data_IF_198039568884
#
_entry.id   IF_198039568884
#
_cell.length_a   1.000
_cell.length_b   1.000
_cell.length_c   1.000
_cell.angle_alpha   90.00
_cell.angle_beta   90.00
_cell.angle_gamma   90.00
#
_symmetry.space_group_name_H-M   'P 1'
#
loop_
_entity.id
_entity.type
_entity.pdbx_description
1 polymer ?
#
# COMPACT_ATOMS: atom_id res chain seq x y z
N UNK A 1 0.03 1.45 -13.68
CA UNK A 1 -0.60 0.48 -12.82
C UNK A 1 -0.72 0.76 -11.65
N UNK A 2 -1.61 0.70 -10.75
CA UNK A 2 -1.63 1.18 -9.56
C UNK A 2 -1.36 -0.09 -8.49
N UNK A 3 -0.73 0.10 -7.90
CA UNK A 3 -0.06 -0.08 -6.58
C UNK A 3 -0.26 -0.15 -5.22
N UNK A 4 -0.81 -1.13 -4.40
CA UNK A 4 -1.23 -0.37 -3.34
C UNK A 4 -0.21 -1.66 -1.93
N UNK A 5 0.50 -0.37 -1.23
CA UNK A 5 1.12 -0.96 -0.35
C UNK A 5 0.38 -0.68 0.88
N UNK A 6 0.31 -2.19 1.65
CA UNK A 6 -0.31 -2.42 3.06
C UNK A 6 1.11 -2.42 4.10
N UNK A 7 0.81 -1.42 5.11
CA UNK A 7 2.09 -1.17 5.83
C UNK A 7 3.25 -0.11 5.73
N UNK A 8 3.13 0.79 6.24
CA UNK A 8 4.06 2.10 5.92
C UNK A 8 5.03 2.50 7.25
N UNK A 9 5.53 1.16 7.17
CA UNK A 9 6.97 1.39 8.22
C UNK A 9 8.13 1.48 7.31
N UNK A 10 9.65 1.05 7.86
CA UNK A 10 10.27 1.55 6.94
C UNK A 10 10.65 0.48 5.71
N UNK A 11 10.24 -0.34 5.37
CA UNK A 11 10.32 -1.52 4.61
C UNK A 11 8.67 -1.22 3.70
N UNK A 12 7.81 -0.65 4.03
CA UNK A 12 6.83 -0.34 2.71
C UNK A 12 7.23 1.36 2.37
N UNK A 13 8.17 1.56 3.13
CA UNK A 13 8.54 3.64 2.47
C UNK A 13 9.25 2.87 1.63
N UNK A 14 10.32 2.39 1.86
CA UNK A 14 11.49 1.99 0.93
C UNK A 14 10.74 1.38 -0.69
N UNK A 15 9.82 0.89 -0.22
CA UNK A 15 9.32 -0.05 -1.49
C UNK A 15 8.35 0.83 -2.22
N UNK A 16 8.09 1.92 -1.69
CA UNK A 16 6.66 2.71 -2.30
C UNK A 16 8.16 3.94 -3.12
N UNK A 17 9.40 4.22 -3.17
CA UNK A 17 10.46 4.93 -2.65
C UNK A 17 10.85 4.79 -3.91
N UNK A 18 11.34 3.60 -3.80
CA UNK A 18 11.85 2.28 -5.06
C UNK A 18 11.22 2.43 -6.26
N UNK A 19 10.04 2.00 -6.26
CA UNK A 19 9.02 1.91 -7.31
C UNK A 19 8.86 3.37 -7.62
N UNK A 20 8.38 4.32 -6.99
CA UNK A 20 8.45 5.98 -7.60
C UNK A 20 9.42 6.58 -8.64
N UNK A 21 10.84 5.65 -8.45
CA UNK A 21 11.73 6.46 -8.60
C UNK A 21 11.69 5.40 -10.12
N UNK A 22 11.75 4.39 -9.95
CA UNK A 22 12.10 3.81 -11.27
C UNK A 22 11.08 3.57 -12.67
N UNK A 23 9.64 4.04 -11.71
CA UNK A 23 8.66 4.46 -13.18
C UNK A 23 7.43 5.14 -12.69
N UNK A 24 7.53 6.33 -13.33
CA UNK A 24 6.42 7.37 -12.51
C UNK A 24 5.39 7.21 -13.15
N UNK A 25 4.99 6.32 -14.21
CA UNK A 25 3.73 6.15 -14.72
C UNK A 25 2.75 5.01 -13.71
N UNK A 26 3.15 4.59 -12.57
CA UNK A 26 2.66 3.83 -11.51
C UNK A 26 1.96 4.95 -10.73
N UNK A 27 0.71 4.12 -10.30
CA UNK A 27 0.06 5.40 -8.72
C UNK A 27 0.45 4.28 -7.89
N UNK A 28 0.73 4.77 -6.84
CA UNK A 28 1.15 4.17 -6.09
C UNK A 28 0.52 4.73 -4.21
N UNK A 29 -0.46 3.57 -4.01
CA UNK A 29 -1.17 4.55 -2.58
C UNK A 29 -0.35 3.66 -1.53
N UNK A 30 -0.31 3.75 -0.38
CA UNK A 30 0.54 3.41 1.22
C UNK A 30 -0.82 3.74 2.06
N UNK A 31 -0.98 2.46 3.23
CA UNK A 31 -1.71 2.77 3.82
C UNK A 31 -1.01 2.09 5.18
N UNK A 32 -1.66 2.94 6.49
CA UNK A 32 -0.57 2.50 7.20
C UNK A 32 -1.85 3.11 8.68
N UNK A 33 -2.26 2.68 9.85
CA UNK A 33 -2.72 3.00 10.88
C UNK A 33 -2.85 4.73 11.32
N UNK A 34 -1.46 4.81 11.13
CA UNK A 34 -0.95 6.14 11.82
C UNK A 34 -0.12 7.11 10.61
N UNK A 35 -0.96 8.31 9.75
CA UNK A 35 -0.55 8.52 8.78
C UNK A 35 0.37 9.83 8.57
N UNK A 36 0.75 10.27 10.06
CA UNK A 36 1.12 11.60 10.55
C UNK A 36 3.36 11.39 10.00
N UNK A 37 3.40 10.31 10.15
CA UNK A 37 5.28 10.12 9.79
C UNK A 37 5.42 9.80 8.67
N UNK A 38 4.18 9.84 7.68
CA UNK A 38 4.66 9.27 6.02
C UNK A 38 3.92 10.14 5.33
N UNK A 39 3.80 11.46 5.94
CA UNK A 39 2.50 12.17 4.85
C UNK A 39 3.35 13.23 3.74
N UNK A 40 4.76 13.13 3.86
CA UNK A 40 5.95 14.24 3.12
C UNK A 40 5.90 13.19 2.18
N UNK A 41 4.97 11.89 2.35
CA UNK A 41 5.09 10.96 0.68
C UNK A 41 4.48 11.77 -0.26
N UNK A 42 3.35 12.24 0.17
CA UNK A 42 2.12 12.95 -1.02
C UNK A 42 3.50 14.23 -1.62
N UNK A 43 4.13 14.97 -1.30
CA UNK A 43 4.69 15.58 -1.76
C UNK A 43 5.21 14.48 -3.36
N UNK A 44 5.70 13.76 -2.97
CA UNK A 44 6.22 13.16 -3.70
C UNK A 44 5.38 12.24 -4.82
N UNK A 45 4.17 12.42 -4.98
CA UNK A 45 3.18 11.83 -5.83
C UNK A 45 2.71 10.82 -5.03
N UNK A 46 2.90 9.91 -4.01
CA UNK A 46 2.36 9.10 -3.11
C UNK A 46 1.23 9.17 -2.39
N UNK A 47 -0.01 8.52 -2.90
CA UNK A 47 -1.11 8.51 -1.72
C UNK A 47 -1.38 7.86 -0.41
N UNK A 48 -1.31 8.29 0.39
CA UNK A 48 -1.23 8.24 1.82
C UNK A 48 -2.87 7.56 2.39
N UNK A 49 -3.10 6.86 2.75
CA UNK A 49 -4.32 6.68 3.55
C UNK A 49 -4.27 5.79 4.77
N UNK A 50 -5.54 5.84 5.40
CA UNK A 50 -5.83 4.48 6.57
C UNK A 50 -6.61 3.65 6.18
N UNK A 51 -7.22 3.77 4.59
CA UNK A 51 -8.33 2.97 4.63
C UNK A 51 -7.78 2.30 3.44
N UNK A 52 -7.52 0.46 4.08
CA UNK A 52 -7.12 -0.53 2.82
C UNK A 52 -8.12 -0.62 1.50
N UNK A 53 -9.62 -0.39 2.69
CA UNK A 53 -10.95 -1.20 1.42
C UNK A 53 -10.97 -0.46 0.15
N UNK A 54 -10.92 0.77 0.24
CA UNK A 54 -11.25 1.81 -0.72
C UNK A 54 -9.77 2.02 -1.38
N UNK A 55 -8.59 1.59 -1.11
CA UNK A 55 -7.81 1.77 -2.04
C UNK A 55 -7.42 0.39 -2.63
N UNK A 56 -7.75 -0.63 -2.37
CA UNK A 56 -7.41 -1.80 -2.48
C UNK A 56 -7.92 -2.00 -3.61
N UNK A 57 -9.88 -1.49 -3.82
CA UNK A 57 -10.06 -2.08 -4.84
C UNK A 57 -10.39 -1.37 -6.34
N UNK A 58 -9.23 -0.33 -6.65
CA UNK A 58 -8.99 0.42 -7.49
C UNK A 58 -7.32 -0.16 -7.63
N UNK A 59 -6.43 -0.73 -6.89
CA UNK A 59 -5.24 -1.40 -7.22
C UNK A 59 -5.52 -2.93 -7.76
N UNK A 60 -4.39 -2.75 -8.38
CA UNK A 60 -3.76 -4.05 -9.53
C UNK A 60 -2.96 -4.78 -8.75
N UNK A 61 -1.77 -4.55 -8.11
CA UNK A 61 -0.45 -4.98 -6.93
C UNK A 61 -1.14 -4.54 -6.01
N UNK A 62 -1.33 -5.85 -4.79
CA UNK A 62 -1.23 -5.45 -3.21
C UNK A 62 -0.03 -5.96 -3.06
N UNK A 63 0.89 -5.07 -2.21
CA UNK A 63 2.43 -5.67 -1.08
C UNK A 63 1.80 -5.51 -0.04
N UNK A 64 1.93 -6.41 0.74
CA UNK A 64 2.46 -6.74 2.16
C UNK A 64 3.56 -6.36 2.39
N UNK A 65 3.66 -5.24 3.49
CA UNK A 65 4.96 -4.93 4.14
C UNK A 65 4.68 -4.87 5.88
N UNK A 66 3.66 -5.80 6.29
CA UNK A 66 3.18 -5.75 8.15
C UNK A 66 4.13 -6.82 8.35
N UNK A 67 3.92 -6.84 10.05
CA UNK A 67 5.12 -8.13 10.43
C UNK A 67 3.95 -9.55 10.30
N UNK A 68 4.83 -10.49 10.55
CA UNK A 68 3.72 -11.47 10.29
C UNK A 68 2.65 -12.04 11.13
N UNK A 69 2.42 -11.53 12.43
CA UNK A 69 1.30 -11.63 13.70
C UNK A 69 0.30 -10.50 12.75
N UNK A 70 0.47 -9.42 12.27
CA UNK A 70 -0.44 -9.13 11.59
C UNK A 70 -1.23 -9.34 9.94
N UNK A 71 -0.68 -10.57 9.51
CA UNK A 71 -1.14 -10.55 8.17
C UNK A 71 -2.64 -11.25 8.08
N UNK A 72 -3.22 -12.42 9.18
CA UNK A 72 -4.09 -12.56 8.90
C UNK A 72 -5.23 -11.84 9.58
N UNK A 73 -4.84 -10.87 10.31
CA UNK A 73 -6.00 -9.67 10.71
C UNK A 73 -6.32 -8.70 9.32
N UNK A 74 -4.98 -8.63 8.65
CA UNK A 74 -5.05 -7.89 7.28
C UNK A 74 -5.85 -8.59 5.74
N UNK A 75 -5.06 -10.19 5.81
CA UNK A 75 -5.70 -10.70 5.07
C UNK A 75 -7.54 -11.04 5.04
N UNK A 76 -7.78 -11.06 6.41
CA UNK A 76 -9.68 -10.67 6.73
C UNK A 76 -10.18 -9.85 6.23
N UNK A 77 -9.58 -8.41 6.55
CA UNK A 77 -9.97 -7.64 5.98
C UNK A 77 -10.01 -7.09 4.54
N UNK A 78 -9.23 -7.58 3.55
CA UNK A 78 -9.22 -7.45 2.23
C UNK A 78 -9.86 -8.36 1.46
N UNK A 79 -9.83 -9.64 2.01
CA UNK A 79 -9.87 -10.99 1.01
C UNK A 79 -10.90 -10.71 0.05
N UNK A 80 -12.56 -9.85 0.81
CA UNK A 80 -13.89 -9.45 0.24
C UNK A 80 -13.13 -8.31 -0.66
N UNK A 81 -12.35 -8.34 -1.34
CA UNK A 81 -12.04 -6.98 -2.28
C UNK A 81 -10.89 -6.99 -3.38
N UNK A 82 -9.94 -8.74 -2.86
CA UNK A 82 -8.74 -8.26 -3.64
C UNK A 82 -9.26 -9.65 -5.00
N UNK A 83 -10.44 -9.57 -5.33
CA UNK A 83 -11.02 -10.50 -6.45
C UNK A 83 -10.09 -9.98 -7.85
N UNK A 84 -9.11 -10.71 -8.17
CA UNK A 84 -8.54 -10.54 -9.79
C UNK A 84 -7.36 -9.67 -9.57
N UNK A 85 -6.94 -9.25 -8.51
CA UNK A 85 -5.91 -8.52 -8.11
C UNK A 85 -4.52 -9.82 -7.45
N UNK A 86 -3.26 -9.30 -8.07
CA UNK A 86 -2.26 -9.86 -7.56
C UNK A 86 -1.66 -9.29 -6.20
N UNK A 87 -1.49 -9.82 -4.51
CA UNK A 87 -1.21 -9.95 -3.65
C UNK A 87 0.18 -10.81 -3.65
N UNK A 88 1.21 -9.49 -2.90
CA UNK A 88 2.70 -10.30 -2.85
C UNK A 88 3.09 -10.03 -1.13
#
# INVERSE_FOLDING_TARGET
MKVHIIGGGNLGVSVALGISRFSKDNQITITRRNTSSILYLEELGITVSKDNKHAIDEADIIILTIKPYQVDEVLAEILPVVSNKIVA
#
